data_IF_626834930066
#
_entry.id   IF_626834930066
#
_cell.length_a   1.000
_cell.length_b   1.000
_cell.length_c   1.000
_cell.angle_alpha   90.00
_cell.angle_beta   90.00
_cell.angle_gamma   90.00
#
_symmetry.space_group_name_H-M   'P 1'
#
loop_
_entity.id
_entity.type
_entity.pdbx_description
1 polymer ?
#
# COMPACT_ATOMS: atom_id res chain seq x y z
N UNK A 1 7.40 -18.19 -1.11
CA UNK A 1 6.23 -17.44 -0.01
C UNK A 1 5.95 -18.82 0.59
N UNK A 2 4.75 -18.53 2.34
CA UNK A 2 4.74 -19.64 2.67
C UNK A 2 2.71 -19.69 2.31
N UNK A 3 2.21 -20.48 2.00
CA UNK A 3 1.26 -20.97 1.93
C UNK A 3 0.04 -20.63 3.33
N UNK A 4 1.09 -21.64 4.28
CA UNK A 4 -0.20 -21.43 5.84
C UNK A 4 1.00 -20.69 6.86
N UNK A 5 1.35 -19.23 6.93
CA UNK A 5 1.93 -19.00 8.02
C UNK A 5 1.86 -18.61 9.42
N UNK A 6 2.54 -18.87 10.11
CA UNK A 6 2.58 -18.59 11.80
C UNK A 6 2.64 -17.22 12.29
N UNK A 7 1.70 -16.64 12.47
CA UNK A 7 1.19 -15.25 13.21
C UNK A 7 2.68 -15.34 14.27
N UNK A 8 3.83 -14.69 14.09
CA UNK A 8 4.71 -14.25 14.51
C UNK A 8 5.06 -12.57 15.45
N UNK A 9 5.49 -12.27 16.26
CA UNK A 9 6.20 -11.42 16.50
C UNK A 9 7.63 -11.12 17.30
N UNK A 10 8.69 -10.83 16.40
CA UNK A 10 9.95 -10.88 16.75
C UNK A 10 10.46 -9.56 17.23
N UNK A 11 11.73 -9.12 17.96
CA UNK A 11 12.24 -8.54 18.53
C UNK A 11 13.52 -8.65 18.81
N UNK A 12 14.04 -8.49 18.27
CA UNK A 12 15.77 -7.86 19.10
C UNK A 12 16.16 -7.59 20.37
N UNK A 13 17.22 -7.90 21.30
CA UNK A 13 17.29 -7.61 22.28
C UNK A 13 17.22 -6.08 22.35
N UNK A 14 17.88 -5.54 21.74
CA UNK A 14 17.80 -4.00 21.51
C UNK A 14 16.80 -3.05 21.52
N UNK A 15 15.44 -3.76 20.44
CA UNK A 15 14.57 -3.39 20.07
C UNK A 15 13.90 -2.10 21.21
N UNK A 16 13.78 -1.04 21.12
CA UNK A 16 12.65 -0.19 21.77
C UNK A 16 10.87 -0.50 21.96
N UNK A 17 10.92 -1.48 22.52
CA UNK A 17 9.34 -1.94 22.98
C UNK A 17 8.56 -1.42 23.19
N UNK A 18 8.04 -0.12 22.84
CA UNK A 18 6.63 0.63 22.82
C UNK A 18 5.64 0.35 22.06
N UNK A 19 4.24 0.91 22.53
CA UNK A 19 3.11 0.67 22.37
C UNK A 19 2.68 1.25 20.62
N UNK A 20 3.65 2.40 20.81
CA UNK A 20 3.48 2.99 19.59
C UNK A 20 4.58 2.19 18.16
N UNK A 21 5.94 2.19 18.57
CA UNK A 21 6.55 0.92 17.74
C UNK A 21 5.89 -0.40 17.64
N UNK A 22 5.08 -0.77 18.43
CA UNK A 22 4.31 -1.83 18.22
C UNK A 22 3.17 -2.04 16.99
N UNK A 23 2.43 -0.94 17.14
CA UNK A 23 1.48 -0.55 16.24
C UNK A 23 2.08 -0.15 14.70
N UNK A 24 3.31 0.80 15.12
CA UNK A 24 3.73 0.73 14.09
C UNK A 24 4.39 -0.79 12.75
N UNK A 25 4.52 -1.61 13.47
CA UNK A 25 5.20 -2.62 13.04
C UNK A 25 4.10 -3.37 12.19
N UNK A 26 3.00 -3.50 13.16
CA UNK A 26 1.56 -3.94 12.09
C UNK A 26 1.58 -2.98 10.97
N UNK A 27 1.51 -2.08 10.76
CA UNK A 27 1.33 -1.17 9.76
C UNK A 27 2.02 -1.41 8.30
N UNK A 28 3.32 -1.57 8.91
CA UNK A 28 4.58 -1.83 8.06
C UNK A 28 4.40 -3.08 7.58
N UNK A 29 4.41 -3.92 8.60
CA UNK A 29 4.17 -5.23 8.13
C UNK A 29 3.05 -5.37 6.82
N UNK A 30 2.12 -4.57 6.99
CA UNK A 30 0.73 -5.04 6.31
C UNK A 30 1.21 -4.51 5.20
N UNK A 31 2.50 -3.93 4.51
CA UNK A 31 2.66 -2.99 3.43
C UNK A 31 4.40 -3.90 3.37
N UNK A 32 4.64 -5.23 3.79
CA UNK A 32 6.11 -5.73 3.75
C UNK A 32 5.89 -6.42 2.47
N UNK A 33 5.14 -7.21 2.16
CA UNK A 33 4.79 -8.33 0.62
C UNK A 33 4.98 -7.42 -0.71
N UNK A 34 4.16 -6.21 -0.32
CA UNK A 34 3.76 -5.39 -1.84
C UNK A 34 5.15 -4.69 -2.03
N UNK A 35 5.78 -4.07 -1.00
CA UNK A 35 6.94 -3.83 -0.88
C UNK A 35 8.28 -4.49 -1.60
N UNK A 36 7.93 -5.67 -1.01
CA UNK A 36 9.53 -6.62 -1.59
C UNK A 36 8.98 -6.70 -3.67
N UNK A 37 7.42 -7.09 -3.80
CA UNK A 37 7.12 -7.62 -4.77
C UNK A 37 7.45 -5.85 -5.95
N UNK A 38 7.12 -4.71 -4.93
CA UNK A 38 7.12 -3.61 -6.05
C UNK A 38 8.81 -3.14 -6.57
N UNK A 39 9.57 -3.93 -5.09
CA UNK A 39 11.08 -3.59 -5.06
C UNK A 39 11.60 -4.69 -6.71
N UNK A 40 11.01 -5.16 -7.39
CA UNK A 40 11.38 -5.92 -8.44
C UNK A 40 11.02 -4.93 -9.48
N UNK A 41 10.09 -4.44 -9.67
CA UNK A 41 9.34 -3.37 -10.48
C UNK A 41 10.17 -2.20 -11.00
N UNK A 42 10.65 -1.60 -9.75
CA UNK A 42 11.52 -0.68 -9.31
C UNK A 42 12.70 -0.55 -10.05
N UNK A 43 13.41 -1.66 -9.06
CA UNK A 43 14.79 -1.88 -9.34
C UNK A 43 15.41 -2.98 -10.30
N UNK A 44 14.42 -4.23 -10.89
CA UNK A 44 15.17 -4.61 -11.73
C UNK A 44 14.24 -4.59 -13.48
N UNK A 45 13.44 -3.79 -13.62
CA UNK A 45 12.81 -3.40 -14.33
C UNK A 45 12.76 -2.12 -14.68
N UNK A 46 12.91 -1.07 -13.91
CA UNK A 46 13.36 0.04 -14.00
C UNK A 46 12.23 0.93 -13.87
N UNK A 47 11.06 0.64 -13.69
CA UNK A 47 9.77 1.36 -13.72
C UNK A 47 9.79 2.05 -12.38
N UNK A 48 9.46 3.54 -13.09
CA UNK A 48 9.25 5.07 -12.78
C UNK A 48 7.78 5.11 -12.26
N UNK A 49 7.61 5.34 -11.28
CA UNK A 49 5.87 5.96 -10.70
C UNK A 49 6.05 7.48 -10.26
N UNK A 50 5.09 8.13 -11.21
CA UNK A 50 4.76 9.70 -10.85
C UNK A 50 3.91 10.16 -9.68
N UNK A 51 2.77 9.06 -9.46
CA UNK A 51 2.26 9.06 -8.60
C UNK A 51 1.59 7.70 -8.24
N UNK A 52 0.90 7.48 -7.47
CA UNK A 52 0.33 6.40 -6.72
C UNK A 52 -0.92 6.57 -6.60
N UNK A 53 -2.31 6.14 -6.64
CA UNK A 53 -3.94 6.35 -6.43
C UNK A 53 -3.90 5.20 -5.19
N UNK A 54 -4.19 5.82 -3.69
CA UNK A 54 -4.79 4.71 -2.78
C UNK A 54 -6.28 4.39 -2.44
N UNK A 55 -6.36 3.61 -2.48
CA UNK A 55 -8.24 3.29 -1.80
C UNK A 55 -7.92 1.86 -1.09
N UNK A 56 -9.61 1.70 -0.34
CA UNK A 56 -9.36 0.85 1.17
C UNK A 56 -9.16 0.97 2.58
N UNK A 57 -9.34 0.52 3.53
CA UNK A 57 -9.49 0.67 4.24
C UNK A 57 -8.47 1.40 5.22
N UNK A 58 -7.00 0.90 4.48
CA UNK A 58 -5.79 1.18 4.93
C UNK A 58 -6.13 2.96 5.17
N UNK A 59 -6.54 3.63 4.36
CA UNK A 59 -6.50 5.11 3.77
C UNK A 59 -7.68 5.76 4.63
N UNK A 60 -8.40 5.35 5.88
CA UNK A 60 -9.45 5.69 6.53
C UNK A 60 -9.53 6.31 6.93
N UNK A 61 -7.90 6.30 7.80
CA UNK A 61 -8.00 7.16 8.56
C UNK A 61 -6.75 8.04 8.07
N UNK A 62 -7.02 9.38 8.10
CA UNK A 62 -6.38 10.64 7.65
C UNK A 62 -5.39 10.52 7.80
N UNK A 63 -4.10 10.61 6.74
CA UNK A 63 -2.98 10.80 6.98
C UNK A 63 -1.93 9.60 6.68
N UNK A 64 -2.57 8.93 7.47
CA UNK A 64 -1.92 7.25 8.25
C UNK A 64 -1.59 6.81 7.64
N UNK A 65 -2.30 6.14 6.38
CA UNK A 65 -2.14 5.14 5.45
C UNK A 65 -1.36 5.59 4.27
N UNK A 66 -2.20 7.09 4.40
CA UNK A 66 -1.02 7.31 2.97
C UNK A 66 0.64 7.46 2.76
N UNK A 67 1.24 8.41 4.14
CA UNK A 67 2.32 8.46 4.56
C UNK A 67 2.68 7.20 4.66
N UNK A 68 2.15 6.63 5.22
CA UNK A 68 3.24 4.63 4.99
C UNK A 68 3.22 4.64 4.08
N UNK A 69 2.25 4.63 3.09
CA UNK A 69 2.61 3.70 1.82
C UNK A 69 3.33 4.75 0.79
N UNK A 70 3.39 6.14 1.03
CA UNK A 70 4.47 6.78 0.73
C UNK A 70 6.00 6.51 0.78
N UNK A 71 6.55 6.06 1.88
CA UNK A 71 7.07 6.11 2.62
C UNK A 71 7.64 4.40 2.16
N UNK A 72 6.76 3.38 1.88
CA UNK A 72 7.21 2.20 1.62
C UNK A 72 7.26 2.06 0.19
N UNK A 73 7.09 2.81 -0.68
CA UNK A 73 7.50 3.26 -2.11
C UNK A 73 8.06 3.93 -2.43
N UNK A 74 8.48 5.01 -1.95
CA UNK A 74 9.41 5.86 -2.02
C UNK A 74 8.83 6.95 -3.57
N UNK A 75 7.38 7.21 -3.50
CA UNK A 75 6.36 7.51 -4.55
C UNK A 75 5.44 8.13 -3.74
N UNK A 76 4.94 9.72 -4.63
CA UNK A 76 3.81 10.40 -4.48
C UNK A 76 2.49 9.00 -4.24
N UNK A 77 2.02 9.76 -3.20
CA UNK A 77 0.53 8.79 -3.05
C UNK A 77 -0.91 9.65 -3.26
N UNK A 78 -1.46 10.06 -3.88
CA UNK A 78 -2.85 10.47 -4.01
C UNK A 78 -4.39 9.93 -3.23
N UNK A 79 -4.91 10.55 -2.74
CA UNK A 79 -6.35 10.00 -1.87
C UNK A 79 -7.53 10.69 -2.44
N UNK A 80 -8.45 10.00 -3.16
CA UNK A 80 -9.42 10.73 -3.32
C UNK A 80 -10.13 10.91 -2.67
N UNK A 81 -11.69 11.60 -2.28
CA UNK A 81 -12.36 11.80 -0.86
C UNK A 81 -13.33 10.70 -1.23
N UNK A 82 -13.42 9.63 -2.01
CA UNK A 82 -14.28 8.45 -2.19
C UNK A 82 -13.29 7.38 -1.96
N UNK A 83 -12.24 7.31 -1.65
CA UNK A 83 -10.90 6.39 -1.40
C UNK A 83 -11.27 5.21 -0.28
N UNK A 84 -11.74 5.17 0.39
CA UNK A 84 -12.54 4.80 1.94
C UNK A 84 -13.19 3.77 1.30
N UNK A 85 -14.35 3.89 0.52
CA UNK A 85 -15.01 3.26 -0.35
C UNK A 85 -14.89 2.87 -1.80
N UNK A 86 -13.60 2.29 -2.57
CA UNK A 86 -13.14 2.70 -3.75
C UNK A 86 -13.31 1.50 -4.33
N UNK A 87 -14.02 0.24 -4.08
CA UNK A 87 -14.82 -0.84 -4.64
C UNK A 87 -15.80 -0.81 -4.81
N UNK A 88 -16.17 -0.08 -3.80
CA UNK A 88 -18.23 -0.02 -4.34
C UNK A 88 -18.51 1.36 -5.14
N UNK A 89 -17.32 2.27 -5.24
CA UNK A 89 -17.57 3.37 -6.02
C UNK A 89 -16.99 3.14 -7.57
N UNK A 90 -15.93 2.24 -7.43
CA UNK A 90 -15.75 1.49 -8.95
C UNK A 90 -16.67 0.61 -9.49
N UNK A 91 -17.11 -0.14 -8.90
CA UNK A 91 -18.92 -0.88 -9.55
C UNK A 91 -19.32 0.34 -9.85
N UNK A 92 -19.78 1.53 -9.09
CA UNK A 92 -21.13 2.34 -9.53
C UNK A 92 -20.59 3.31 -10.99
N UNK A 93 -19.37 3.57 -10.89
CA UNK A 93 -19.24 3.75 -11.72
C UNK A 93 -19.33 3.42 -13.91
N UNK A 94 -18.51 2.11 -13.26
CA UNK A 94 -18.69 1.02 -14.35
C UNK A 94 -20.25 1.01 -14.71
N UNK A 95 -21.46 1.09 -13.70
CA UNK A 95 -22.47 1.02 -14.00
C UNK A 95 -23.08 2.55 -14.64
N UNK A 96 -22.83 3.68 -13.95
CA UNK A 96 -22.78 4.70 -14.55
C UNK A 96 -22.06 5.14 -16.07
N UNK A 97 -21.19 4.47 -16.24
CA UNK A 97 -20.94 4.18 -17.75
C UNK A 97 -21.57 3.65 -18.83
N UNK A 98 -22.06 2.20 -18.52
CA UNK A 98 -22.81 1.50 -19.13
C UNK A 98 -23.75 2.30 -19.54
N UNK A 99 -24.78 2.82 -18.84
CA UNK A 99 -26.06 3.39 -18.89
C UNK A 99 -26.20 5.11 -19.71
N UNK A 100 -24.65 5.85 -19.39
CA UNK A 100 -24.69 6.98 -20.02
C UNK A 100 -23.61 7.85 -20.81
N UNK A 101 -23.21 6.76 -20.75
CA UNK A 101 -21.95 6.65 -22.28
C UNK A 101 -22.06 7.58 -23.02
N UNK A 102 -21.61 8.41 -24.10
CA UNK A 102 -21.25 8.75 -24.73
C UNK A 102 -21.94 7.52 -26.24
N UNK A 103 -21.78 7.77 -27.50
CA UNK A 103 -21.75 6.61 -28.69
C UNK A 103 -20.17 7.29 -29.11
N UNK A 104 -19.49 6.11 -28.67
CA UNK A 104 -18.27 5.44 -28.98
C UNK A 104 -17.29 6.05 -27.94
N UNK A 105 -18.00 6.68 -26.49
CA UNK A 105 -17.25 7.14 -25.77
C UNK A 105 -16.24 6.32 -24.96
N UNK A 106 -15.10 5.84 -24.69
CA UNK A 106 -14.13 5.36 -24.23
C UNK A 106 -14.38 5.67 -22.51
N UNK A 107 -13.87 4.46 -21.55
CA UNK A 107 -14.10 4.76 -20.21
C UNK A 107 -13.35 5.52 -20.06
N UNK A 108 -12.19 5.80 -20.48
CA UNK A 108 -10.72 6.59 -19.97
C UNK A 108 -11.63 8.15 -20.24
N UNK A 109 -12.10 8.23 -21.33
CA UNK A 109 -12.73 9.64 -21.81
C UNK A 109 -13.85 10.02 -20.72
N UNK A 110 -14.88 9.28 -20.53
CA UNK A 110 -15.86 9.15 -19.71
C UNK A 110 -15.28 9.43 -18.09
N UNK A 111 -14.66 9.07 -17.66
CA UNK A 111 -13.75 8.85 -16.44
C UNK A 111 -12.90 10.64 -16.35
N UNK A 112 -12.29 11.15 -17.08
CA UNK A 112 -11.51 12.22 -16.99
C UNK A 112 -12.55 13.19 -17.17
N UNK A 113 -13.63 13.41 -18.18
CA UNK A 113 -14.47 13.86 -18.67
C UNK A 113 -15.48 14.13 -17.94
N UNK A 114 -16.53 13.70 -16.79
CA UNK A 114 -17.54 13.67 -16.47
C UNK A 114 -17.49 13.23 -15.09
N UNK A 115 -16.56 11.99 -14.68
CA UNK A 115 -16.60 12.16 -13.34
C UNK A 115 -15.46 12.29 -12.46
N UNK A 116 -14.71 12.62 -12.72
CA UNK A 116 -12.84 13.39 -12.47
C UNK A 116 -12.71 14.38 -13.02
N UNK A 117 -13.66 15.41 -13.65
CA UNK A 117 -13.69 16.60 -14.22
C UNK A 117 -12.72 17.54 -12.67
N UNK A 118 -11.60 17.93 -12.96
CA UNK A 118 -11.65 19.19 -11.96
C UNK A 118 -11.11 18.69 -10.64
N UNK A 119 -11.41 16.96 -10.25
CA UNK A 119 -10.99 16.18 -9.12
C UNK A 119 -9.42 16.16 -8.81
N UNK A 120 -8.41 16.55 -7.86
CA UNK A 120 -6.99 16.62 -7.97
C UNK A 120 -6.69 15.70 -7.01
N UNK A 121 -7.40 15.09 -5.81
CA UNK A 121 -7.52 14.30 -5.00
C UNK A 121 -6.29 14.80 -3.86
N UNK A 122 -6.10 14.63 -2.74
CA UNK A 122 -4.87 14.67 -1.45
C UNK A 122 -3.83 14.21 -2.31
N UNK A 123 -2.63 14.82 -2.80
CA UNK A 123 -1.22 14.13 -2.61
C UNK A 123 -0.24 14.38 -1.49
N UNK A 124 0.25 13.16 -1.52
CA UNK A 124 1.20 13.38 -0.26
C UNK A 124 2.73 12.56 -1.01
N UNK A 125 4.02 13.40 -0.55
CA UNK A 125 5.22 13.55 -1.14
C UNK A 125 5.59 12.16 -0.20
N UNK A 126 6.40 11.18 -0.26
CA UNK A 126 7.17 10.40 0.50
C UNK A 126 8.22 11.40 1.09
N UNK A 127 8.50 11.33 2.68
CA UNK A 127 9.14 12.07 3.30
C UNK A 127 10.75 11.36 3.33
N UNK A 128 11.51 11.92 3.69
CA UNK A 128 12.97 10.67 3.38
C UNK A 128 13.38 10.03 4.73
N UNK A 129 13.32 10.82 6.11
CA UNK A 129 13.24 9.67 7.15
C UNK A 129 12.16 8.70 7.46
N UNK A 130 10.91 8.77 6.67
CA UNK A 130 10.18 7.75 6.78
C UNK A 130 10.82 6.84 5.86
N UNK A 131 10.83 6.86 4.59
CA UNK A 131 11.96 5.96 3.44
C UNK A 131 12.66 5.44 4.05
N UNK A 132 13.51 5.87 4.88
CA UNK A 132 15.16 5.38 5.62
C UNK A 132 14.08 4.59 6.98
N UNK A 133 13.36 5.20 7.33
CA UNK A 133 12.83 4.01 8.48
C UNK A 133 12.14 2.93 8.26
N UNK A 134 11.70 3.17 6.91
CA UNK A 134 10.59 1.86 6.48
C UNK A 134 11.80 0.53 5.08
N UNK A 135 12.66 1.21 5.18
CA UNK A 135 13.80 0.40 4.38
C UNK A 135 14.49 -0.23 5.66
N UNK A 136 14.77 0.38 6.54
CA UNK A 136 15.35 -0.25 7.33
C UNK A 136 14.60 -1.52 8.38
N UNK A 137 13.31 -1.16 8.38
CA UNK A 137 12.43 -2.51 8.65
C UNK A 137 12.16 -3.67 7.51
N UNK A 138 11.63 -3.07 6.48
CA UNK A 138 11.80 -4.02 4.93
C UNK A 138 13.46 -4.83 5.40
N UNK A 139 14.47 -4.65 5.50
CA UNK A 139 15.31 -5.19 5.86
C UNK A 139 15.50 -6.03 6.89
N UNK A 140 15.37 -5.89 8.21
CA UNK A 140 15.13 -6.79 9.62
C UNK A 140 13.60 -7.92 8.91
N UNK A 141 12.49 -7.10 7.93
CA UNK A 141 11.83 -8.04 8.05
C UNK A 141 12.14 -9.48 7.40
N UNK A 142 12.83 -9.10 6.05
CA UNK A 142 13.23 -9.89 5.14
C UNK A 142 14.44 -11.02 5.96
N UNK A 143 14.92 -10.54 6.92
CA UNK A 143 15.99 -11.45 7.71
C UNK A 143 15.38 -12.12 8.37
N UNK A 144 13.60 -12.04 8.73
CA UNK A 144 12.98 -12.38 9.90
C UNK A 144 12.54 -13.68 8.73
N UNK A 145 12.26 -14.08 7.58
CA UNK A 145 11.39 -14.79 6.89
C UNK A 145 12.00 -15.75 7.14
N UNK A 146 13.66 -16.68 7.53
CA UNK A 146 14.02 -17.84 7.75
C UNK A 146 13.52 -18.30 9.30
N UNK A 147 13.00 -17.49 10.07
CA UNK A 147 12.59 -17.53 11.16
C UNK A 147 10.98 -18.23 11.33
N UNK A 148 10.16 -17.35 10.22
CA UNK A 148 8.46 -17.94 9.67
C UNK A 148 9.20 -19.38 9.44
N UNK A 149 9.56 -19.55 8.19
CA UNK A 149 10.22 -20.99 7.87
C UNK A 149 10.39 -22.06 8.70
N UNK A 150 11.00 -21.93 9.60
CA UNK A 150 11.41 -22.76 10.88
C UNK A 150 9.84 -22.76 11.72
N UNK A 151 9.22 -21.62 11.95
CA UNK A 151 8.11 -21.76 12.45
C UNK A 151 6.80 -22.63 11.67
N UNK A 152 6.90 -22.37 10.89
CA UNK A 152 6.03 -23.36 9.85
C UNK A 152 6.49 -24.82 9.99
N UNK A 153 7.77 -24.87 10.22
CA UNK A 153 8.18 -26.46 9.96
C UNK A 153 8.29 -27.16 11.10
N UNK A 154 7.99 -26.34 12.29
CA UNK A 154 7.73 -26.83 13.66
C UNK A 154 7.08 -27.15 14.56
N UNK A 155 5.99 -25.96 14.17
CA UNK A 155 4.58 -25.95 14.52
C UNK A 155 3.82 -26.50 13.50
N UNK A 156 3.04 -27.61 13.15
CA UNK A 156 2.34 -28.09 12.16
C UNK A 156 1.14 -27.77 12.71
N UNK A 157 -0.18 -27.39 11.60
CA UNK A 157 -1.66 -27.54 12.48
C UNK A 157 -2.22 -28.73 12.30
#
# INVERSE_FOLDING_TARGET
GFEEGRPLFVRTPDSKFTLANFMRTHLYTSLGALKVGLDILFKEEGVKLDNIYGHGGLFKTKGVGQRIMAAAINAPVSLMETAGEGGAWGIALLASYMLNKKENQPLDAFLSEEVFHGETGVRMEPNAEDVAGFDAFIQRYKECLPVERAAVESLPL
#
